data_IF_975087008998
#
_entry.id   IF_975087008998
#
_cell.length_a   1.000
_cell.length_b   1.000
_cell.length_c   1.000
_cell.angle_alpha   90.00
_cell.angle_beta   90.00
_cell.angle_gamma   90.00
#
_symmetry.space_group_name_H-M   'P 1'
#
loop_
_entity.id
_entity.type
_entity.pdbx_description
1 polymer ?
#
# COMPACT_ATOMS: atom_id res chain seq x y z
N UNK A 1 16.97 -27.10 57.90
CA UNK A 1 17.35 -25.81 58.80
C UNK A 1 15.87 -24.87 58.41
N UNK A 2 15.25 -25.00 58.61
CA UNK A 2 13.86 -23.48 59.30
C UNK A 2 13.30 -22.77 58.17
N UNK A 3 11.95 -22.84 58.26
CA UNK A 3 10.78 -22.05 59.16
C UNK A 3 10.67 -20.58 58.65
N UNK A 4 9.63 -20.12 58.30
CA UNK A 4 8.34 -19.81 58.80
C UNK A 4 7.63 -18.96 57.58
N UNK A 5 6.32 -18.98 57.55
CA UNK A 5 5.39 -18.10 57.34
C UNK A 5 4.29 -18.30 55.97
N UNK A 6 3.58 -18.92 55.94
CA UNK A 6 2.43 -19.14 55.48
C UNK A 6 0.80 -18.76 56.47
N UNK A 7 0.55 -17.62 55.86
CA UNK A 7 -1.01 -17.18 56.54
C UNK A 7 -2.29 -17.51 55.88
N UNK A 8 -2.74 -18.71 56.42
CA UNK A 8 -4.17 -19.33 56.40
C UNK A 8 -5.25 -18.60 56.17
N UNK A 9 -5.94 -18.70 54.72
CA UNK A 9 -7.40 -18.68 54.02
C UNK A 9 -8.14 -19.85 54.66
N UNK A 10 -8.76 -19.21 55.57
CA UNK A 10 -10.17 -20.02 56.09
C UNK A 10 -11.47 -19.97 55.25
N UNK A 11 -11.76 -21.01 54.46
CA UNK A 11 -13.49 -21.49 54.21
C UNK A 11 -13.88 -21.69 55.79
N UNK A 12 -15.20 -21.23 55.61
CA UNK A 12 -15.60 -22.36 56.49
C UNK A 12 -17.41 -22.49 55.72
N UNK A 13 -17.46 -23.97 55.44
CA UNK A 13 -18.92 -24.41 55.13
C UNK A 13 -19.41 -25.77 56.01
N UNK A 14 -20.54 -25.42 56.18
CA UNK A 14 -21.65 -26.56 56.51
C UNK A 14 -21.77 -26.95 57.98
N UNK A 15 -22.59 -26.71 58.71
CA UNK A 15 -23.53 -27.71 59.26
C UNK A 15 -23.97 -28.76 60.04
N UNK A 16 -24.15 -28.58 61.32
CA UNK A 16 -24.31 -30.03 62.29
C UNK A 16 -25.63 -29.91 63.12
N UNK A 17 -26.65 -30.17 63.09
CA UNK A 17 -28.05 -29.89 64.16
C UNK A 17 -27.46 -30.81 65.73
N UNK A 18 -27.94 -30.39 66.03
CA UNK A 18 -28.91 -31.14 67.09
C UNK A 18 -29.67 -30.60 68.17
N UNK A 19 -31.12 -31.02 68.47
CA UNK A 19 -31.60 -30.43 69.82
C UNK A 19 -31.86 -30.50 71.13
N UNK A 20 -31.91 -29.06 71.95
CA UNK A 20 -32.35 -29.89 73.31
C UNK A 20 -33.07 -28.76 73.80
N UNK A 21 -34.43 -28.40 74.04
CA UNK A 21 -35.48 -27.86 74.28
C UNK A 21 -35.41 -27.07 75.62
N UNK A 22 -35.23 -26.16 76.19
CA UNK A 22 -36.06 -25.42 77.32
C UNK A 22 -37.21 -24.29 77.31
N UNK A 23 -38.45 -24.55 77.65
CA UNK A 23 -39.41 -23.02 77.54
C UNK A 23 -39.17 -22.53 78.77
N UNK A 24 -39.31 -21.32 78.18
CA UNK A 24 -39.47 -20.29 79.39
C UNK A 24 -40.12 -18.78 78.70
N UNK A 25 -41.60 -18.74 79.11
CA UNK A 25 -42.28 -17.73 79.12
C UNK A 25 -42.43 -16.61 77.77
N UNK A 26 -43.56 -17.07 76.75
CA UNK A 26 -44.53 -16.08 76.39
C UNK A 26 -44.82 -14.58 76.91
N UNK A 27 -44.22 -13.75 76.02
CA UNK A 27 -44.50 -12.20 76.54
C UNK A 27 -45.32 -12.13 75.12
N UNK A 28 -46.60 -11.48 75.12
CA UNK A 28 -47.32 -11.46 73.88
C UNK A 28 -46.73 -10.37 72.73
N UNK A 29 -46.22 -10.48 71.77
CA UNK A 29 -45.61 -9.60 70.96
C UNK A 29 -46.81 -8.95 70.37
N UNK A 30 -46.54 -7.44 70.72
CA UNK A 30 -47.58 -6.30 70.48
C UNK A 30 -47.95 -6.69 69.03
N UNK A 31 -48.93 -6.51 68.33
CA UNK A 31 -49.23 -6.26 67.26
C UNK A 31 -48.46 -5.49 66.44
N UNK A 32 -47.48 -5.84 65.76
CA UNK A 32 -46.83 -5.23 64.90
C UNK A 32 -47.66 -3.97 64.26
N UNK A 33 -47.83 -2.77 64.39
CA UNK A 33 -48.43 -1.61 63.58
C UNK A 33 -48.48 -2.01 62.13
N UNK A 34 -49.35 -2.34 61.13
CA UNK A 34 -49.64 -2.55 59.94
C UNK A 34 -48.24 -1.55 59.17
N UNK A 35 -48.39 -0.92 59.85
CA UNK A 35 -47.02 0.53 58.73
C UNK A 35 -45.92 -0.02 59.23
N UNK A 36 -45.24 -0.99 60.01
CA UNK A 36 -43.91 -1.34 60.20
C UNK A 36 -43.97 -3.09 59.67
N UNK A 37 -45.64 -3.55 59.04
CA UNK A 37 -45.01 -4.67 58.26
C UNK A 37 -45.07 -4.36 56.48
N UNK A 38 -46.21 -3.09 56.68
CA UNK A 38 -45.59 -2.63 55.03
C UNK A 38 -44.30 -2.11 54.92
N UNK A 39 -43.40 -1.79 55.64
CA UNK A 39 -42.16 -1.20 55.57
C UNK A 39 -41.17 -2.76 55.52
N UNK A 40 -41.38 -3.14 55.98
CA UNK A 40 -40.70 -4.78 56.02
C UNK A 40 -40.89 -5.48 54.80
N UNK A 41 -41.71 -5.14 54.20
CA UNK A 41 -42.09 -5.58 52.94
C UNK A 41 -41.73 -4.87 51.98
N UNK A 42 -41.64 -3.61 51.85
CA UNK A 42 -40.94 -2.72 51.10
C UNK A 42 -39.42 -3.03 51.20
N UNK A 43 -38.89 -2.66 52.19
CA UNK A 43 -37.51 -3.34 52.18
C UNK A 43 -37.08 -4.71 51.41
N UNK A 44 -37.95 -5.43 51.88
CA UNK A 44 -37.35 -6.86 51.47
C UNK A 44 -37.98 -6.62 49.54
N UNK A 45 -38.87 -6.14 49.09
CA UNK A 45 -38.56 -5.92 47.74
C UNK A 45 -37.53 -4.63 47.03
N UNK A 46 -37.38 -4.01 47.78
CA UNK A 46 -35.92 -3.32 47.72
C UNK A 46 -34.81 -3.52 47.28
N UNK A 47 -34.61 -4.96 48.48
CA UNK A 47 -33.21 -5.63 48.84
C UNK A 47 -33.69 -6.94 46.89
N UNK A 48 -34.48 -7.24 47.46
CA UNK A 48 -34.86 -7.95 45.99
C UNK A 48 -34.00 -7.32 44.91
N UNK A 49 -35.32 -6.42 44.58
CA UNK A 49 -34.22 -5.66 43.45
C UNK A 49 -32.86 -5.10 43.53
N UNK A 50 -32.33 -5.16 44.49
CA UNK A 50 -30.96 -4.94 44.54
C UNK A 50 -30.31 -5.86 43.96
N UNK A 51 -30.16 -7.27 44.33
CA UNK A 51 -30.03 -8.49 44.27
C UNK A 51 -30.02 -8.81 42.81
N UNK A 52 -31.28 -8.34 41.84
CA UNK A 52 -31.27 -8.59 40.89
C UNK A 52 -30.53 -7.71 40.06
N UNK A 53 -30.29 -6.69 40.35
CA UNK A 53 -29.37 -5.40 39.50
C UNK A 53 -27.61 -6.00 39.73
N UNK A 54 -27.15 -6.64 40.99
CA UNK A 54 -26.06 -7.15 41.25
C UNK A 54 -25.69 -8.61 40.52
N UNK A 55 -26.60 -9.05 40.37
CA UNK A 55 -26.49 -10.42 39.21
C UNK A 55 -26.24 -10.30 38.12
N UNK A 56 -27.22 -9.17 37.76
CA UNK A 56 -27.18 -8.46 35.68
C UNK A 56 -25.70 -8.07 36.08
N UNK A 57 -25.34 -7.12 36.76
CA UNK A 57 -24.19 -6.78 36.76
C UNK A 57 -23.19 -7.54 36.27
N UNK A 58 -23.13 -8.83 37.43
CA UNK A 58 -22.02 -9.29 37.58
C UNK A 58 -21.71 -10.12 36.65
N UNK A 59 -23.20 -10.43 35.70
CA UNK A 59 -23.15 -11.64 34.28
C UNK A 59 -22.37 -9.94 33.33
N UNK A 60 -22.64 -9.25 33.09
CA UNK A 60 -22.27 -7.52 32.31
C UNK A 60 -20.09 -7.75 32.46
N UNK A 61 -19.94 -8.31 34.16
CA UNK A 61 -18.59 -8.07 33.79
C UNK A 61 -18.25 -8.96 33.22
N UNK A 62 -19.01 -10.41 33.88
CA UNK A 62 -17.71 -11.81 33.10
C UNK A 62 -18.25 -11.41 31.72
N UNK A 63 -18.81 -11.33 31.05
CA UNK A 63 -19.04 -11.32 29.58
C UNK A 63 -18.06 -10.12 29.30
N UNK A 64 -17.83 -8.58 29.98
CA UNK A 64 -16.75 -7.60 29.46
C UNK A 64 -15.75 -8.42 29.29
N UNK A 65 -14.93 -9.50 30.60
CA UNK A 65 -14.05 -9.98 30.89
C UNK A 65 -13.62 -11.01 30.27
N UNK A 66 -14.75 -11.81 29.31
CA UNK A 66 -14.62 -12.64 28.22
C UNK A 66 -14.02 -11.63 26.84
N UNK A 67 -15.08 -10.66 26.50
CA UNK A 67 -14.72 -10.24 25.69
C UNK A 67 -13.07 -9.36 25.73
N UNK A 68 -12.21 -8.88 26.63
CA UNK A 68 -11.34 -8.43 26.99
C UNK A 68 -10.43 -10.05 26.55
N UNK A 69 -10.25 -11.16 27.27
CA UNK A 69 -9.88 -11.93 27.15
C UNK A 69 -9.60 -12.14 25.37
N UNK A 70 -10.57 -12.45 24.78
CA UNK A 70 -10.75 -13.11 23.30
C UNK A 70 -9.91 -11.36 22.66
N UNK A 71 -9.92 -10.34 22.85
CA UNK A 71 -9.32 -9.27 22.11
C UNK A 71 -7.60 -9.40 22.24
N UNK A 72 -7.49 -9.77 23.72
CA UNK A 72 -5.88 -10.09 23.96
C UNK A 72 -5.44 -11.56 23.04
N UNK A 73 -6.29 -12.62 22.79
CA UNK A 73 -6.09 -13.75 22.16
C UNK A 73 -5.92 -13.36 20.89
N UNK A 74 -6.77 -12.34 20.06
CA UNK A 74 -6.86 -12.05 18.69
C UNK A 74 -5.43 -10.90 18.18
N UNK A 75 -5.30 -10.24 19.38
CA UNK A 75 -3.87 -9.28 19.73
C UNK A 75 -2.66 -10.48 20.04
N UNK A 76 -2.66 -11.53 20.39
CA UNK A 76 -0.94 -12.39 20.28
C UNK A 76 -0.50 -12.62 18.92
N UNK A 77 -1.40 -12.91 18.03
CA UNK A 77 -0.60 -12.90 16.62
C UNK A 77 -0.22 -11.45 15.67
N UNK A 78 -0.73 -10.64 16.18
CA UNK A 78 -0.28 -9.23 15.44
C UNK A 78 0.81 -9.09 16.30
N UNK A 79 1.78 -9.10 18.15
CA UNK A 79 2.27 -8.98 18.64
C UNK A 79 3.55 -9.77 18.76
N UNK A 80 3.19 -10.81 17.89
CA UNK A 80 4.21 -11.96 17.46
C UNK A 80 4.58 -11.04 16.62
N UNK A 81 3.67 -11.46 15.23
CA UNK A 81 4.07 -11.08 13.91
C UNK A 81 4.99 -9.67 14.05
N UNK A 82 4.62 -8.58 14.82
CA UNK A 82 5.71 -7.06 14.96
C UNK A 82 7.08 -7.41 15.53
N UNK A 83 7.05 -9.20 16.51
CA UNK A 83 8.52 -9.50 16.87
C UNK A 83 9.12 -9.59 15.59
N UNK A 84 8.55 -10.58 15.01
CA UNK A 84 9.26 -11.35 13.37
C UNK A 84 10.06 -10.36 13.18
N UNK A 85 8.97 -8.77 12.54
CA UNK A 85 9.11 -8.11 11.69
C UNK A 85 10.30 -7.07 12.56
N UNK A 86 10.44 -6.84 13.88
CA UNK A 86 11.84 -5.81 14.29
C UNK A 86 13.02 -6.63 14.92
N UNK A 87 12.53 -8.23 14.44
CA UNK A 87 14.02 -9.23 14.61
C UNK A 87 14.44 -8.83 12.97
N UNK A 88 13.45 -9.46 11.77
CA UNK A 88 14.28 -9.08 10.64
C UNK A 88 14.50 -7.61 10.31
N UNK A 89 14.10 -6.56 10.84
CA UNK A 89 14.61 -5.53 10.76
C UNK A 89 15.97 -5.08 11.28
N UNK A 90 16.33 -5.30 12.40
CA UNK A 90 17.51 -5.32 13.45
C UNK A 90 18.25 -6.28 12.35
N UNK A 91 18.20 -7.63 11.41
CA UNK A 91 19.21 -8.00 10.84
C UNK A 91 20.02 -7.78 9.89
N UNK A 92 18.75 -7.22 8.87
CA UNK A 92 18.87 -5.83 7.68
C UNK A 92 20.01 -5.03 8.18
N UNK A 93 19.16 -4.39 9.52
CA UNK A 93 20.60 -3.22 9.58
C UNK A 93 22.03 -3.71 10.00
N UNK A 94 21.95 -4.54 10.41
CA UNK A 94 23.19 -5.36 11.10
C UNK A 94 24.20 -5.79 9.88
N UNK A 95 23.32 -6.61 8.63
CA UNK A 95 23.94 -6.89 7.60
C UNK A 95 24.44 -5.94 6.83
N UNK A 96 24.04 -4.70 6.99
CA UNK A 96 23.76 -3.67 5.86
C UNK A 96 25.15 -3.15 6.51
N UNK A 97 25.59 -3.11 7.80
CA UNK A 97 26.59 -2.20 8.76
C UNK A 97 27.82 -2.71 8.34
N UNK A 98 27.95 -4.15 7.90
CA UNK A 98 28.62 -5.41 7.80
C UNK A 98 29.21 -5.16 5.97
N UNK A 99 27.93 -5.03 5.44
CA UNK A 99 28.77 -4.22 4.02
C UNK A 99 29.48 -3.59 4.36
N UNK A 100 28.59 -2.58 4.87
CA UNK A 100 29.07 -1.04 4.76
C UNK A 100 30.42 -0.86 5.00
N UNK A 101 31.11 -1.66 5.74
CA UNK A 101 32.33 -1.75 6.36
C UNK A 101 33.23 -2.52 5.62
N UNK A 102 32.57 -3.38 4.78
CA UNK A 102 33.43 -4.17 3.91
C UNK A 102 33.58 -3.76 2.65
N UNK A 103 33.00 -2.57 2.29
CA UNK A 103 33.09 -2.11 1.02
C UNK A 103 33.48 -0.84 1.22
N UNK A 104 34.01 -0.08 2.34
CA UNK A 104 35.17 0.71 2.59
C UNK A 104 36.37 0.75 3.27
N UNK A 105 36.64 -0.68 3.51
CA UNK A 105 37.71 -1.47 3.49
C UNK A 105 38.43 -2.47 2.14
N UNK A 106 37.48 -2.43 1.49
CA UNK A 106 37.91 -2.66 -0.21
C UNK A 106 38.69 -1.51 -0.75
N UNK A 107 37.56 -0.41 -0.68
CA UNK A 107 38.09 0.87 -1.13
C UNK A 107 39.66 1.86 -0.85
N UNK A 108 39.55 1.45 0.36
CA UNK A 108 40.95 1.79 1.01
C UNK A 108 42.04 1.06 0.72
N UNK A 109 42.05 -0.41 0.26
CA UNK A 109 43.21 -0.85 -0.24
C UNK A 109 44.30 -0.42 -1.16
N UNK A 110 43.53 0.21 -2.03
CA UNK A 110 44.31 0.87 -3.24
C UNK A 110 44.79 2.26 -2.79
N UNK A 111 44.69 2.89 -1.49
CA UNK A 111 45.00 4.24 -1.10
C UNK A 111 46.40 4.46 -0.69
N UNK A 112 47.28 3.27 -0.25
CA UNK A 112 48.48 3.43 0.47
C UNK A 112 49.68 3.79 -0.32
N UNK A 113 49.58 4.28 -1.39
CA UNK A 113 50.46 4.95 -2.47
C UNK A 113 50.82 6.50 -3.22
N UNK A 114 49.50 7.09 -2.66
CA UNK A 114 49.83 8.64 -3.01
C UNK A 114 49.08 9.74 -1.92
N UNK A 115 49.84 9.96 -1.37
CA UNK A 115 48.75 11.39 -0.40
C UNK A 115 49.66 12.90 -0.63
N UNK A 116 49.37 13.70 -0.98
CA UNK A 116 49.28 14.47 -0.51
C UNK A 116 48.38 15.24 0.52
N UNK A 117 48.63 15.72 1.93
CA UNK A 117 47.78 16.41 2.77
C UNK A 117 47.53 17.41 3.13
N UNK A 118 46.39 17.87 2.17
CA UNK A 118 45.71 19.26 2.56
C UNK A 118 43.77 19.23 2.31
N UNK A 119 43.46 19.44 2.72
CA UNK A 119 41.90 19.91 2.46
C UNK A 119 40.86 19.05 3.01
N UNK A 120 41.12 18.18 4.27
CA UNK A 120 40.28 16.98 4.70
C UNK A 120 38.98 17.90 5.80
N UNK A 121 39.91 18.81 6.39
CA UNK A 121 39.12 20.15 7.29
C UNK A 121 37.59 19.96 7.13
N UNK A 122 37.27 20.86 6.18
CA UNK A 122 36.25 21.40 5.57
C UNK A 122 34.94 20.74 5.47
N UNK A 123 35.09 19.49 4.70
CA UNK A 123 34.30 18.90 4.07
C UNK A 123 33.64 17.40 4.88
N UNK A 124 34.56 17.23 6.06
CA UNK A 124 33.93 16.21 7.39
C UNK A 124 32.90 17.11 8.07
N UNK A 125 33.45 18.42 8.34
CA UNK A 125 32.34 19.07 9.20
C UNK A 125 30.93 19.02 8.66
N UNK A 126 30.99 19.54 7.05
CA UNK A 126 29.50 19.19 6.72
C UNK A 126 28.86 17.79 6.75
N UNK A 127 29.64 16.61 6.34
CA UNK A 127 29.31 15.69 5.96
C UNK A 127 28.45 15.44 7.64
N UNK A 128 29.34 14.96 8.74
CA UNK A 128 28.92 15.33 10.24
C UNK A 128 27.57 15.97 10.48
N UNK A 129 27.45 17.53 10.36
CA UNK A 129 26.15 18.31 10.44
C UNK A 129 25.31 17.74 9.32
N UNK A 130 25.40 17.24 8.64
CA UNK A 130 24.17 16.82 7.58
C UNK A 130 23.89 14.80 8.12
N UNK A 131 25.07 14.08 8.94
CA UNK A 131 24.54 12.85 9.03
C UNK A 131 23.52 13.61 10.67
N UNK A 132 23.95 14.60 11.15
CA UNK A 132 23.42 14.98 12.47
C UNK A 132 21.99 15.16 12.23
N UNK A 133 21.43 16.20 11.67
CA UNK A 133 20.28 16.70 10.80
C UNK A 133 19.42 15.31 10.48
N UNK A 134 19.80 14.76 9.36
CA UNK A 134 18.61 13.39 8.80
C UNK A 134 18.82 12.64 10.23
N UNK A 135 19.28 12.39 11.51
CA UNK A 135 19.00 11.78 12.51
C UNK A 135 18.43 12.70 13.76
N UNK A 136 17.78 14.10 13.17
CA UNK A 136 17.11 14.84 13.81
C UNK A 136 15.68 14.78 13.70
N UNK A 137 14.38 13.86 14.69
CA UNK A 137 13.42 13.73 13.90
C UNK A 137 12.35 15.44 14.57
N UNK A 138 13.00 15.93 13.58
CA UNK A 138 11.99 17.40 13.59
C UNK A 138 10.79 17.56 13.45
N UNK A 139 10.07 16.38 12.70
CA UNK A 139 8.82 16.72 11.62
C UNK A 139 7.75 15.38 12.04
N UNK A 140 8.22 14.65 12.85
CA UNK A 140 6.87 13.33 13.44
C UNK A 140 6.25 13.48 14.89
N UNK A 141 7.07 14.81 15.45
CA UNK A 141 6.30 14.75 16.95
C UNK A 141 5.28 15.78 17.12
N UNK A 142 4.26 14.89 16.18
CA UNK A 142 2.47 15.08 16.68
C UNK A 142 2.05 14.64 17.64
N UNK A 143 1.84 15.82 18.87
CA UNK A 143 0.87 15.23 19.69
C UNK A 143 0.41 13.80 20.00
N UNK A 144 0.70 13.30 21.04
CA UNK A 144 0.41 12.33 22.46
C UNK A 144 0.94 12.57 23.23
N UNK A 145 0.31 13.68 24.00
CA UNK A 145 0.28 13.59 25.66
C UNK A 145 -0.06 12.69 26.43
N UNK A 146 0.35 10.98 26.75
CA UNK A 146 -0.07 10.20 27.65
C UNK A 146 1.01 9.78 27.97
N UNK A 147 1.37 10.13 29.10
CA UNK A 147 2.66 9.41 30.03
C UNK A 147 2.35 7.76 29.95
N UNK A 148 3.40 6.92 29.33
CA UNK A 148 3.59 6.13 29.06
C UNK A 148 5.56 6.02 29.19
N UNK A 149 5.97 5.68 30.53
CA UNK A 149 7.79 5.64 31.36
C UNK A 149 8.65 5.07 29.87
N UNK A 150 9.39 5.78 29.07
CA UNK A 150 10.67 5.68 28.80
C UNK A 150 11.10 3.87 28.65
N UNK A 151 10.75 3.36 27.88
CA UNK A 151 11.36 1.75 27.61
C UNK A 151 11.39 1.70 26.11
N UNK A 152 10.88 2.72 25.42
CA UNK A 152 10.99 2.66 23.86
C UNK A 152 12.31 3.74 23.22
N UNK A 153 12.87 4.56 24.40
CA UNK A 153 13.63 5.51 23.77
C UNK A 153 14.77 5.29 24.12
N UNK A 154 15.25 3.71 24.90
CA UNK A 154 16.53 3.48 24.50
C UNK A 154 16.95 2.39 23.52
N UNK A 155 16.22 1.61 22.52
CA UNK A 155 16.49 0.93 21.58
C UNK A 155 16.97 2.55 20.33
N UNK A 156 16.18 3.59 20.12
CA UNK A 156 16.02 4.60 18.99
C UNK A 156 17.79 5.32 19.15
N UNK A 157 18.45 4.91 20.02
CA UNK A 157 19.77 5.63 20.01
C UNK A 157 20.83 4.75 19.48
N UNK A 158 20.52 3.93 20.00
CA UNK A 158 21.46 3.00 18.56
C UNK A 158 21.38 2.25 17.44
N UNK A 159 19.98 2.89 17.23
CA UNK A 159 19.77 2.48 15.51
C UNK A 159 20.36 3.57 14.69
N UNK A 160 19.74 4.82 15.75
CA UNK A 160 20.23 6.40 14.70
C UNK A 160 21.82 6.12 14.83
N UNK A 161 22.58 5.46 15.87
CA UNK A 161 24.29 5.79 15.61
C UNK A 161 24.62 4.45 14.56
N UNK A 162 24.00 3.41 14.32
CA UNK A 162 24.37 2.53 13.24
C UNK A 162 24.12 2.85 11.84
N UNK A 163 23.18 3.76 11.51
CA UNK A 163 22.47 4.25 10.60
C UNK A 163 23.52 5.19 9.80
N UNK A 164 24.44 6.65 11.08
CA UNK A 164 25.35 7.40 10.85
C UNK A 164 26.00 6.91 10.39
N UNK A 165 26.58 5.67 11.01
CA UNK A 165 27.79 4.86 10.66
C UNK A 165 28.15 4.44 9.56
N UNK A 166 26.69 3.75 8.78
CA UNK A 166 26.57 2.97 7.62
C UNK A 166 26.87 3.97 6.43
N UNK A 167 25.78 5.27 6.58
CA UNK A 167 26.21 6.03 5.80
C UNK A 167 27.87 6.98 5.89
N UNK A 168 28.66 7.02 7.10
CA UNK A 168 29.47 7.46 6.50
C UNK A 168 30.35 6.91 5.73
N UNK A 169 30.97 5.00 6.30
CA UNK A 169 31.13 4.32 5.28
C UNK A 169 30.82 4.25 3.87
N UNK A 170 29.54 4.37 3.56
CA UNK A 170 29.51 4.60 2.05
C UNK A 170 29.74 5.89 1.70
N UNK A 171 30.10 7.32 2.16
CA UNK A 171 30.48 7.90 1.52
C UNK A 171 31.89 8.17 1.89
N UNK A 172 33.04 7.85 2.39
CA UNK A 172 33.72 7.30 2.38
C UNK A 172 34.71 6.64 1.34
N UNK A 173 33.53 5.43 1.11
CA UNK A 173 34.19 4.51 0.16
C UNK A 173 33.74 5.33 -1.40
N UNK A 174 33.18 6.16 -1.21
CA UNK A 174 32.62 6.40 -2.94
C UNK A 174 33.21 7.78 -2.89
N UNK A 175 33.78 8.69 -1.67
CA UNK A 175 35.49 9.23 -2.22
C UNK A 175 36.40 8.76 -2.71
N UNK A 176 36.96 7.22 -1.69
CA UNK A 176 37.88 6.61 -2.45
C UNK A 176 37.60 6.32 -3.73
N UNK A 177 36.73 6.12 -4.24
CA UNK A 177 36.46 5.67 -5.39
C UNK A 177 36.23 6.95 -6.88
N UNK A 178 36.40 8.10 -6.17
CA UNK A 178 36.33 9.10 -7.19
C UNK A 178 37.39 9.40 -7.38
N UNK A 179 38.54 9.46 -5.97
CA UNK A 179 40.20 9.73 -5.84
C UNK A 179 40.63 8.74 -6.79
N UNK A 180 40.31 7.03 -6.68
CA UNK A 180 40.88 6.14 -7.56
C UNK A 180 40.52 6.43 -8.90
N UNK A 181 39.17 6.72 -9.54
CA UNK A 181 38.95 7.07 -10.99
C UNK A 181 40.01 8.34 -11.25
N UNK A 182 40.11 9.42 -10.68
CA UNK A 182 40.96 10.58 -10.42
C UNK A 182 42.55 10.09 -11.07
N UNK A 183 42.57 9.16 -10.54
CA UNK A 183 44.33 8.79 -10.12
C UNK A 183 44.32 8.09 -11.04
N UNK A 184 43.69 7.17 -12.04
CA UNK A 184 43.80 6.52 -13.03
C UNK A 184 43.56 7.55 -14.36
N UNK A 185 42.55 8.66 -14.11
CA UNK A 185 42.81 9.24 -15.04
C UNK A 185 43.70 10.64 -14.95
N UNK A 186 44.48 10.72 -13.86
CA UNK A 186 45.65 11.86 -14.33
C UNK A 186 46.61 10.44 -14.78
N UNK A 187 46.80 9.50 -14.54
CA UNK A 187 47.83 8.69 -14.88
C UNK A 187 47.54 8.04 -16.78
N UNK A 188 46.81 8.04 -16.66
CA UNK A 188 46.09 7.65 -18.42
C UNK A 188 46.86 8.79 -19.36
N UNK A 189 46.65 10.04 -18.87
CA UNK A 189 46.50 11.67 -19.71
C UNK A 189 48.29 11.51 -19.50
N UNK A 190 48.79 11.33 -18.49
CA UNK A 190 50.20 11.35 -18.27
C UNK A 190 51.03 10.28 -19.40
N UNK A 191 50.29 9.01 -19.34
CA UNK A 191 50.83 7.79 -20.33
C UNK A 191 50.72 8.35 -21.63
N UNK A 192 49.96 8.82 -21.80
CA UNK A 192 48.79 9.17 -23.34
C UNK A 192 50.00 10.28 -23.86
N UNK A 193 50.79 11.40 -22.80
CA UNK A 193 51.71 12.30 -23.19
C UNK A 193 52.89 11.82 -23.48
N UNK A 194 53.64 10.51 -23.33
CA UNK A 194 55.12 10.79 -23.28
C UNK A 194 55.62 10.01 -24.44
N UNK A 195 54.70 9.42 -25.32
CA UNK A 195 54.88 8.20 -26.42
C UNK A 195 54.69 8.79 -28.28
N UNK A 196 55.40 9.43 -28.82
CA UNK A 196 55.33 10.25 -29.92
C UNK A 196 55.02 9.25 -30.94
N UNK A 197 53.96 9.56 -32.34
CA UNK A 197 53.87 9.21 -33.33
C UNK A 197 52.97 7.78 -33.54
N UNK A 198 53.75 7.00 -33.04
CA UNK A 198 52.90 5.52 -33.08
C UNK A 198 51.54 5.39 -32.27
N UNK A 199 51.29 6.18 -31.04
CA UNK A 199 49.92 6.17 -30.53
C UNK A 199 48.71 6.65 -30.87
N UNK A 200 49.00 8.14 -31.51
CA UNK A 200 47.87 8.93 -32.26
C UNK A 200 46.64 8.64 -32.33
N UNK A 201 46.84 7.37 -33.48
CA UNK A 201 45.89 6.07 -34.53
C UNK A 201 45.27 5.38 -32.84
N UNK A 202 46.19 4.63 -32.19
CA UNK A 202 45.62 3.78 -30.96
C UNK A 202 44.79 4.54 -30.29
N UNK A 203 45.41 6.03 -29.77
CA UNK A 203 44.14 6.57 -28.95
C UNK A 203 43.00 7.13 -29.46
N UNK A 204 43.06 7.57 -30.92
CA UNK A 204 42.06 8.60 -31.25
C UNK A 204 40.94 7.15 -31.74
N UNK A 205 41.49 5.82 -31.87
CA UNK A 205 40.82 4.41 -32.33
C UNK A 205 39.76 4.05 -30.65
N UNK A 206 41.00 4.15 -29.65
CA UNK A 206 40.75 3.90 -28.11
C UNK A 206 39.52 5.06 -27.41
N UNK A 207 39.74 6.10 -27.96
CA UNK A 207 38.78 7.19 -27.65
C UNK A 207 37.44 7.53 -28.29
N UNK A 208 37.33 7.08 -29.48
CA UNK A 208 35.84 6.25 -30.47
C UNK A 208 35.06 5.38 -29.94
N UNK A 209 36.20 3.99 -29.44
CA UNK A 209 34.96 3.22 -28.94
C UNK A 209 35.10 3.63 -26.70
N UNK A 210 35.04 4.82 -26.33
CA UNK A 210 35.49 4.61 -25.25
C UNK A 210 33.99 5.62 -25.51
N UNK A 211 33.86 6.32 -26.52
CA UNK A 211 32.63 6.79 -27.03
C UNK A 211 31.53 6.35 -27.12
N UNK A 212 31.61 5.35 -27.99
CA UNK A 212 31.13 4.32 -28.11
C UNK A 212 29.97 3.62 -27.15
N UNK A 213 31.10 2.93 -26.31
CA UNK A 213 30.92 2.57 -25.25
C UNK A 213 29.73 3.22 -24.33
N UNK A 214 30.46 4.72 -24.11
CA UNK A 214 29.03 5.68 -23.39
C UNK A 214 27.94 5.63 -24.07
N UNK A 215 27.74 5.89 -25.15
CA UNK A 215 26.67 6.16 -25.77
C UNK A 215 25.63 4.59 -25.72
N UNK A 216 26.52 3.05 -25.87
CA UNK A 216 25.58 2.32 -25.57
C UNK A 216 25.05 2.04 -24.29
N UNK A 217 26.09 2.38 -23.36
CA UNK A 217 25.48 2.43 -21.94
C UNK A 217 24.91 3.67 -21.90
N UNK A 218 24.24 4.28 -22.47
CA UNK A 218 23.25 5.89 -22.15
C UNK A 218 22.10 5.02 -22.69
N UNK A 219 21.95 4.21 -23.80
CA UNK A 219 20.91 3.79 -24.48
C UNK A 219 20.11 2.67 -24.05
N UNK A 220 21.74 1.62 -23.41
CA UNK A 220 21.31 0.62 -22.19
C UNK A 220 20.52 1.57 -21.15
N UNK A 221 20.26 2.59 -20.11
CA UNK A 221 20.26 3.33 -19.40
C UNK A 221 18.53 3.49 -19.86
N UNK A 222 18.32 4.15 -20.77
CA UNK A 222 16.88 4.63 -21.49
C UNK A 222 16.18 3.41 -21.78
N UNK A 223 16.51 2.09 -22.29
CA UNK A 223 16.08 1.09 -22.31
C UNK A 223 15.37 0.35 -20.84
N UNK A 224 16.41 0.38 -20.06
CA UNK A 224 15.95 -0.08 -18.56
C UNK A 224 14.75 1.03 -18.38
N UNK A 225 15.29 2.37 -18.06
CA UNK A 225 14.27 3.13 -17.94
C UNK A 225 12.74 3.04 -18.60
N UNK A 226 12.72 2.69 -20.00
CA UNK A 226 11.49 2.38 -19.93
C UNK A 226 10.79 1.16 -20.27
N UNK A 227 11.62 -0.06 -20.29
CA UNK A 227 10.97 -1.03 -19.38
C UNK A 227 10.34 -1.12 -18.35
N UNK A 228 11.23 -0.62 -16.87
CA UNK A 228 10.92 0.18 -15.93
C UNK A 228 9.51 0.46 -15.51
N UNK A 229 9.55 1.80 -16.60
CA UNK A 229 8.05 2.21 -16.27
C UNK A 229 7.11 1.20 -17.19
N UNK A 230 7.39 0.74 -18.22
CA UNK A 230 6.46 -0.42 -18.29
C UNK A 230 5.85 -1.51 -17.34
N UNK A 231 6.97 -2.04 -16.55
CA UNK A 231 6.23 -2.92 -15.96
C UNK A 231 5.41 -2.67 -14.39
N UNK A 232 5.78 -1.42 -14.15
CA UNK A 232 5.09 -0.09 -13.19
C UNK A 232 4.16 0.09 -13.42
N UNK A 233 3.53 0.18 -14.60
CA UNK A 233 2.09 0.48 -15.30
C UNK A 233 1.87 -0.68 -15.53
N UNK A 234 2.11 -1.89 -15.80
CA UNK A 234 1.61 -3.42 -15.68
C UNK A 234 0.90 -3.82 -14.15
N UNK A 235 1.75 -3.42 -13.37
CA UNK A 235 1.45 -3.87 -12.03
C UNK A 235 0.31 -3.09 -11.71
N UNK A 236 0.61 -1.44 -11.72
CA UNK A 236 -0.85 -0.50 -11.29
C UNK A 236 -2.16 -1.07 -12.46
N UNK A 237 -2.07 -1.54 -12.99
CA UNK A 237 -3.18 -2.35 -14.01
C UNK A 237 -3.84 -3.52 -13.56
N UNK A 238 -2.92 -4.67 -13.05
CA UNK A 238 -3.08 -5.61 -12.34
C UNK A 238 -3.69 -5.43 -10.95
N UNK A 239 -3.31 -4.60 -10.17
CA UNK A 239 -3.39 -4.76 -8.94
C UNK A 239 -4.79 -3.83 -9.09
N UNK A 240 -5.39 -2.95 -10.27
CA UNK A 240 -6.91 -2.57 -10.54
C UNK A 240 -7.70 -3.48 -11.21
N UNK A 241 -7.34 -4.46 -11.57
CA UNK A 241 -8.23 -5.94 -11.97
C UNK A 241 -8.15 -6.74 -10.70
N UNK A 242 -7.50 -7.17 -9.65
CA UNK A 242 -7.51 -7.65 -8.49
C UNK A 242 -8.48 -7.56 -7.79
N UNK A 243 -8.43 -5.89 -7.74
CA UNK A 243 -9.40 -4.86 -6.76
C UNK A 243 -10.73 -4.92 -7.82
N UNK A 244 -11.39 -5.31 -8.71
CA UNK A 244 -12.68 -5.14 -9.21
C UNK A 244 -13.18 -6.34 -9.63
N UNK A 245 -12.14 -7.86 -9.62
CA UNK A 245 -12.16 -9.08 -9.29
C UNK A 245 -12.91 -8.98 -8.01
N UNK A 246 -12.40 -8.70 -6.75
CA UNK A 246 -12.59 -8.90 -5.32
C UNK A 246 -13.78 -8.15 -5.41
N UNK A 247 -13.86 -6.95 -5.94
CA UNK A 247 -15.44 -6.25 -5.91
C UNK A 247 -16.41 -7.11 -6.47
N UNK A 248 -16.58 -7.70 -7.65
CA UNK A 248 -17.43 -8.26 -8.88
C UNK A 248 -17.70 -9.57 -7.96
N UNK A 249 -16.97 -10.29 -7.31
CA UNK A 249 -16.97 -11.34 -6.21
C UNK A 249 -17.82 -11.21 -5.19
N UNK A 250 -17.56 -10.18 -4.48
CA UNK A 250 -18.33 -9.66 -3.51
C UNK A 250 -20.25 -9.13 -3.49
N UNK A 251 -20.12 -8.34 -4.97
CA UNK A 251 -21.18 -8.84 -5.67
C UNK A 251 -22.17 -9.76 -6.25
N UNK A 252 -21.79 -10.53 -6.98
CA UNK A 252 -21.83 -12.16 -7.28
C UNK A 252 -22.38 -12.86 -5.91
N UNK A 253 -21.58 -12.67 -4.45
CA UNK A 253 -21.96 -12.95 -3.52
C UNK A 253 -23.59 -12.76 -2.65
N UNK A 254 -23.00 -11.18 -2.91
CA UNK A 254 -24.65 -10.33 -2.80
C UNK A 254 -25.80 -11.08 -3.40
N UNK A 255 -25.89 -10.97 -4.99
CA UNK A 255 -26.82 -11.21 -5.64
C UNK A 255 -26.89 -12.80 -5.53
N UNK A 256 -26.01 -14.27 -5.33
CA UNK A 256 -26.82 -15.44 -4.82
C UNK A 256 -27.37 -15.42 -3.56
N UNK A 257 -27.02 -14.35 -2.06
CA UNK A 257 -28.07 -14.58 -1.00
C UNK A 257 -29.66 -14.03 -1.15
N UNK A 258 -29.56 -13.02 -2.06
CA UNK A 258 -30.61 -12.57 -2.27
C UNK A 258 -31.36 -13.41 -3.49
N UNK A 259 -30.61 -14.20 -4.48
CA UNK A 259 -31.64 -15.25 -5.35
C UNK A 259 -32.17 -15.86 -3.77
N UNK A 260 -31.24 -16.83 -3.38
CA UNK A 260 -31.64 -17.48 -2.61
C UNK A 260 -32.54 -17.35 -1.34
N UNK A 261 -32.60 -15.97 -0.92
CA UNK A 261 -33.14 -16.01 -0.04
C UNK A 261 -35.02 -15.48 -0.98
N UNK A 262 -35.11 -14.99 -1.95
CA UNK A 262 -35.95 -14.78 -2.96
C UNK A 262 -37.04 -15.94 -3.05
N UNK A 263 -35.95 -16.99 -3.46
CA UNK A 263 -36.62 -18.53 -3.48
C UNK A 263 -36.72 -19.15 -1.99
N UNK A 264 -36.09 -19.10 -1.19
CA UNK A 264 -36.97 -19.40 0.50
C UNK A 264 -38.26 -18.83 0.18
N UNK A 265 -38.45 -17.30 0.10
CA UNK A 265 -39.95 -16.26 0.04
C UNK A 265 -40.57 -16.82 -1.08
N UNK A 266 -40.48 -17.77 -2.07
CA UNK A 266 -41.16 -18.35 -3.24
C UNK A 266 -41.70 -19.73 -2.68
N UNK A 267 -40.60 -20.22 -1.97
CA UNK A 267 -41.00 -21.81 -1.96
C UNK A 267 -42.26 -21.42 -0.35
N UNK A 268 -42.68 -20.09 0.47
CA UNK A 268 -43.17 -20.20 1.35
C UNK A 268 -44.30 -19.92 1.01
N UNK A 269 -44.63 -19.08 -0.39
CA UNK A 269 -45.91 -18.67 -1.03
C UNK A 269 -46.17 -20.06 -1.53
N UNK A 270 -45.65 -20.70 -2.20
CA UNK A 270 -45.97 -21.87 -2.85
C UNK A 270 -46.39 -22.66 -1.52
N UNK A 271 -46.05 -23.12 -0.77
CA UNK A 271 -46.31 -23.92 0.75
C UNK A 271 -47.81 -23.33 1.33
N UNK A 272 -47.91 -21.88 1.43
CA UNK A 272 -49.47 -21.13 1.61
C UNK A 272 -50.17 -21.44 0.62
N UNK A 273 -50.42 -21.15 -0.66
CA UNK A 273 -50.97 -21.39 -1.82
C UNK A 273 -51.21 -23.01 -1.74
N UNK A 274 -50.93 -23.89 -1.60
CA UNK A 274 -51.05 -25.23 -1.32
C UNK A 274 -51.29 -25.37 -0.46
N UNK A 275 -51.26 -24.78 1.09
CA UNK A 275 -52.27 -24.85 2.54
C UNK A 275 -53.72 -24.37 1.88
N UNK A 276 -53.69 -23.59 1.41
CA UNK A 276 -54.96 -22.39 0.63
C UNK A 276 -55.97 -23.24 -0.07
N UNK A 277 -55.34 -24.17 -0.91
CA UNK A 277 -55.99 -24.48 -2.26
C UNK A 277 -57.06 -25.48 -0.92
N UNK A 278 -56.50 -26.09 0.18
CA UNK A 278 -57.44 -27.20 0.93
C UNK A 278 -58.27 -26.47 1.52
N UNK A 279 -58.85 -25.16 2.18
CA UNK A 279 -59.28 -24.16 2.42
C UNK A 279 -60.45 -23.55 1.89
N UNK A 280 -61.69 -23.76 1.58
CA UNK A 280 -62.54 -23.23 1.13
C UNK A 280 -63.29 -21.56 2.12
N UNK A 281 -63.21 -20.27 1.25
CA UNK A 281 -63.46 -19.49 2.29
C UNK A 281 -64.61 -19.08 1.40
N UNK A 282 -65.26 -18.38 2.09
CA UNK A 282 -66.63 -17.98 1.57
C UNK A 282 -66.67 -16.26 1.49
N UNK A 283 -67.19 -15.79 0.51
CA UNK A 283 -66.89 -14.42 -0.24
C UNK A 283 -68.26 -13.56 0.60
N UNK A 284 -67.96 -12.77 0.85
CA UNK A 284 -68.57 -11.03 1.43
C UNK A 284 -67.93 -10.17 0.94
N UNK A 285 -68.90 -9.54 0.13
CA UNK A 285 -68.75 -8.28 -0.04
C UNK A 285 -69.23 -7.49 0.93
N UNK A 286 -68.33 -6.00 1.24
CA UNK A 286 -68.54 -5.20 2.30
C UNK A 286 -68.54 -3.91 1.55
N UNK A 287 -69.86 -2.78 1.34
CA UNK A 287 -69.86 -1.88 0.55
C UNK A 287 -69.34 -0.36 1.06
N UNK A 288 -69.07 0.78 0.04
CA UNK A 288 -68.29 1.70 0.21
C UNK A 288 -69.31 2.91 0.75
N UNK A 289 -68.86 3.60 1.73
CA UNK A 289 -69.14 4.87 1.92
C UNK A 289 -68.22 5.84 1.92
N UNK A 290 -67.99 6.98 0.78
CA UNK A 290 -67.02 7.86 0.48
C UNK A 290 -67.24 9.06 1.36
N UNK A 291 -66.34 9.85 1.94
CA UNK A 291 -66.59 10.84 2.36
C UNK A 291 -65.05 11.90 2.02
N UNK A 292 -65.28 12.73 1.25
CA UNK A 292 -64.29 13.53 0.92
C UNK A 292 -63.43 13.47 -0.65
N UNK A 293 -64.54 13.68 -1.77
CA UNK A 293 -64.20 14.07 -2.92
C UNK A 293 -63.09 15.25 -3.50
N UNK A 294 -62.29 16.01 -2.26
CA UNK A 294 -61.44 16.78 -2.88
C UNK A 294 -60.20 16.34 -2.49
N UNK A 295 -59.84 15.10 -1.34
CA UNK A 295 -58.38 14.57 -1.13
C UNK A 295 -58.13 13.55 -2.08
N UNK A 296 -59.18 12.78 -2.97
CA UNK A 296 -59.29 12.12 -3.85
C UNK A 296 -58.50 12.90 -5.10
N UNK A 297 -59.18 13.33 -5.48
CA UNK A 297 -58.63 13.70 -7.05
C UNK A 297 -56.95 14.62 -7.13
N UNK A 298 -56.39 15.31 -5.40
CA UNK A 298 -55.40 15.57 -5.44
C UNK A 298 -54.28 14.31 -5.68
N UNK A 299 -54.78 13.25 -4.83
CA UNK A 299 -53.88 11.95 -5.12
C UNK A 299 -54.15 11.21 -6.12
N UNK A 300 -55.23 11.51 -6.92
CA UNK A 300 -55.43 11.10 -8.16
C UNK A 300 -53.97 11.74 -9.05
N UNK A 301 -54.19 12.64 -9.13
CA UNK A 301 -52.91 13.64 -9.81
C UNK A 301 -51.35 13.94 -9.76
N UNK A 302 -51.46 13.26 -8.22
CA UNK A 302 -50.14 13.22 -7.92
C UNK A 302 -49.86 11.88 -8.59
N UNK A 303 -50.76 10.66 -8.37
CA UNK A 303 -50.60 9.34 -9.08
C UNK A 303 -49.94 9.36 -10.60
N UNK A 304 -50.71 10.20 -10.67
CA UNK A 304 -50.67 10.18 -12.54
C UNK A 304 -48.83 10.87 -13.04
N UNK A 305 -48.89 12.08 -12.25
CA UNK A 305 -47.51 13.19 -11.93
C UNK A 305 -46.47 12.15 -11.63
N UNK A 306 -46.72 11.17 -11.03
CA UNK A 306 -45.37 9.97 -10.73
C UNK A 306 -45.70 9.06 -11.20
N UNK A 307 -46.48 8.95 -11.98
CA UNK A 307 -46.43 7.70 -13.29
C UNK A 307 -45.68 8.22 -14.68
N UNK A 308 -46.01 9.55 -14.82
CA UNK A 308 -45.77 10.30 -15.77
C UNK A 308 -43.68 10.38 -15.50
N UNK A 309 -43.22 10.86 -14.25
CA UNK A 309 -41.81 10.95 -14.02
C UNK A 309 -41.37 9.73 -14.40
N UNK A 310 -41.97 8.07 -13.41
CA UNK A 310 -41.34 7.20 -13.94
C UNK A 310 -41.47 6.78 -15.46
N UNK A 311 -41.96 7.08 -16.19
CA UNK A 311 -42.08 6.79 -17.67
C UNK A 311 -40.96 7.84 -18.37
N UNK A 312 -40.64 8.79 -17.86
CA UNK A 312 -39.81 9.88 -18.11
C UNK A 312 -38.18 9.16 -17.88
N UNK A 313 -38.02 9.04 -16.45
CA UNK A 313 -36.72 8.08 -15.92
C UNK A 313 -36.87 6.90 -16.84
N UNK A 314 -37.38 5.97 -17.26
CA UNK A 314 -37.34 4.95 -17.85
C UNK A 314 -37.21 5.13 -19.47
N UNK A 315 -37.48 6.02 -20.00
CA UNK A 315 -37.15 6.28 -21.42
C UNK A 315 -35.86 7.13 -21.66
N UNK A 316 -35.54 8.08 -20.13
CA UNK A 316 -34.13 8.29 -20.22
C UNK A 316 -32.97 7.00 -19.68
N UNK A 317 -33.36 6.29 -18.65
CA UNK A 317 -32.37 5.04 -18.47
C UNK A 317 -32.18 4.30 -20.06
N UNK A 318 -33.16 4.26 -20.68
CA UNK A 318 -33.08 3.37 -21.91
C UNK A 318 -32.70 4.24 -23.56
N UNK A 319 -32.20 6.16 -23.04
CA UNK A 319 -31.38 6.47 -24.24
C UNK A 319 -30.17 6.35 -23.38
N UNK A 320 -29.70 6.16 -22.28
CA UNK A 320 -28.51 6.10 -22.09
C UNK A 320 -27.83 4.69 -21.90
N UNK A 321 -28.69 3.72 -22.58
CA UNK A 321 -28.29 2.68 -22.25
C UNK A 321 -28.04 2.30 -24.01
N UNK A 322 -28.67 2.57 -24.77
CA UNK A 322 -28.55 3.23 -26.07
C UNK A 322 -26.77 4.24 -26.30
N UNK A 323 -26.67 4.97 -25.80
CA UNK A 323 -25.45 5.48 -25.74
C UNK A 323 -24.46 5.04 -25.23
N UNK A 324 -24.53 4.27 -24.20
CA UNK A 324 -23.64 3.78 -23.45
C UNK A 324 -23.17 2.35 -24.42
N UNK A 325 -23.55 1.92 -25.27
CA UNK A 325 -24.14 0.46 -25.89
C UNK A 325 -23.14 1.54 -27.35
N UNK A 326 -23.14 2.27 -28.22
CA UNK A 326 -22.47 3.19 -29.23
C UNK A 326 -21.39 3.58 -28.59
N UNK A 327 -21.36 4.12 -27.25
CA UNK A 327 -19.86 4.40 -26.87
C UNK A 327 -19.18 2.59 -26.95
N UNK A 328 -19.47 1.96 -26.57
CA UNK A 328 -18.97 0.22 -26.24
C UNK A 328 -18.55 0.09 -27.48
N UNK A 329 -19.09 0.02 -28.65
CA UNK A 329 -18.84 -0.26 -30.02
C UNK A 329 -17.55 0.60 -30.67
N UNK A 330 -17.74 1.93 -30.26
CA UNK A 330 -16.42 2.98 -30.90
C UNK A 330 -15.20 2.38 -30.20
N UNK A 331 -15.28 2.30 -28.86
CA UNK A 331 -14.21 1.52 -28.13
C UNK A 331 -13.69 0.70 -29.07
N UNK A 332 -14.60 -0.79 -29.21
CA UNK A 332 -14.23 -1.99 -29.58
C UNK A 332 -13.57 -1.29 -30.89
N UNK A 333 -14.04 -0.95 -31.80
CA UNK A 333 -13.26 -0.07 -33.55
C UNK A 333 -11.94 0.55 -32.95
N UNK A 334 -11.74 1.30 -31.72
CA UNK A 334 -10.15 2.34 -31.73
C UNK A 334 -9.95 0.79 -31.54
N UNK A 335 -10.01 0.18 -30.42
CA UNK A 335 -8.98 -1.23 -30.02
C UNK A 335 -8.48 -1.91 -31.56
N UNK A 336 -9.41 -2.34 -32.10
CA UNK A 336 -9.04 -2.34 -33.64
C UNK A 336 -8.17 -1.91 -34.66
N UNK A 337 -8.09 -0.71 -34.54
CA UNK A 337 -7.57 -0.05 -35.16
C UNK A 337 -5.95 0.32 -34.46
N UNK A 338 -5.85 0.19 -33.10
CA UNK A 338 -4.66 0.25 -32.92
C UNK A 338 -3.68 -1.06 -32.70
N UNK A 339 -4.76 -2.19 -32.62
CA UNK A 339 -4.13 -3.71 -32.80
C UNK A 339 -3.40 -3.36 -34.70
N UNK A 340 -4.17 -2.99 -35.41
CA UNK A 340 -3.83 -2.87 -36.87
C UNK A 340 -2.50 -2.21 -37.19
N UNK A 341 -2.19 -0.90 -36.61
CA UNK A 341 -1.57 0.06 -36.33
C UNK A 341 0.08 -0.25 -35.55
N UNK A 342 -0.33 -1.25 -34.74
CA UNK A 342 0.63 -2.14 -34.14
C UNK A 342 1.18 -2.87 -34.36
N UNK A 343 0.45 -3.57 -35.48
CA UNK A 343 1.06 -4.82 -36.10
C UNK A 343 1.69 -3.90 -37.52
N UNK A 344 1.92 -2.75 -37.88
CA UNK A 344 1.95 -2.24 -39.24
C UNK A 344 3.61 -1.79 -38.37
N UNK A 345 3.49 -1.39 -37.11
CA UNK A 345 4.70 -0.65 -36.83
C UNK A 345 5.28 -2.18 -36.33
N UNK A 346 4.91 -3.33 -36.18
CA UNK A 346 5.92 -4.26 -35.73
C UNK A 346 6.70 -4.69 -37.24
N UNK A 347 6.14 -4.74 -38.02
CA UNK A 347 6.79 -4.93 -39.40
C UNK A 347 7.63 -3.85 -40.15
N UNK A 348 7.27 -2.51 -39.73
CA UNK A 348 8.39 -1.34 -39.98
C UNK A 348 9.61 -1.89 -39.16
N UNK A 349 9.92 -2.01 -37.91
CA UNK A 349 10.69 -2.35 -36.94
C UNK A 349 11.71 -3.60 -37.60
N UNK A 350 10.48 -4.68 -38.02
CA UNK A 350 11.56 -5.92 -39.07
C UNK A 350 12.02 -5.65 -39.72
N UNK A 351 11.49 -4.71 -40.26
CA UNK A 351 11.68 -4.22 -41.91
C UNK A 351 13.54 -3.34 -41.43
N UNK A 352 13.45 -2.44 -40.84
CA UNK A 352 14.55 -1.33 -40.28
C UNK A 352 15.54 -2.33 -39.87
N UNK A 353 15.39 -3.48 -39.03
CA UNK A 353 16.14 -4.27 -38.24
C UNK A 353 16.65 -5.23 -39.28
N UNK A 354 15.77 -5.89 -40.38
CA UNK A 354 16.92 -6.47 -41.42
C UNK A 354 17.86 -6.50 -41.73
N UNK A 355 18.74 -7.01 -42.36
CA UNK A 355 20.21 -7.15 -42.37
C UNK A 355 20.44 -6.19 -44.18
N UNK A 356 18.84 -6.84 -45.55
CA UNK A 356 19.25 -6.02 -46.46
C UNK A 356 19.06 -4.51 -46.47
N UNK A 357 18.02 -4.02 -46.02
CA UNK A 357 17.75 -2.75 -45.39
C UNK A 357 19.24 -2.09 -44.75
N UNK A 358 19.51 -2.78 -43.02
CA UNK A 358 21.09 -2.23 -42.55
C UNK A 358 21.96 -1.51 -44.19
N UNK A 359 22.36 -2.97 -44.82
CA UNK A 359 23.09 -3.03 -46.04
C UNK A 359 22.76 -1.44 -46.63
N UNK A 360 21.59 -1.49 -47.08
CA UNK A 360 21.35 -0.47 -48.37
C UNK A 360 22.08 1.07 -47.57
N UNK A 361 21.13 1.26 -46.16
CA UNK A 361 21.47 2.72 -45.37
C UNK A 361 23.06 2.48 -45.16
N UNK A 362 23.87 1.61 -44.88
CA UNK A 362 25.25 2.32 -44.60
C UNK A 362 25.94 2.39 -45.85
N UNK A 363 25.30 1.44 -47.17
CA UNK A 363 25.85 1.92 -48.52
C UNK A 363 25.42 3.39 -48.92
N UNK A 364 24.24 3.92 -48.54
CA UNK A 364 23.77 5.22 -48.62
C UNK A 364 24.68 6.19 -47.68
N UNK A 365 25.15 6.33 -46.44
CA UNK A 365 26.33 6.45 -45.34
C UNK A 365 27.41 6.65 -46.33
N UNK A 366 27.84 5.50 -47.16
CA UNK A 366 29.33 5.45 -47.46
C UNK A 366 28.93 6.68 -48.35
N UNK A 367 28.13 6.26 -49.51
CA UNK A 367 28.00 7.48 -50.80
C UNK A 367 28.03 8.87 -50.22
N UNK A 368 27.31 9.24 -49.06
CA UNK A 368 27.17 10.40 -48.59
C UNK A 368 28.27 10.98 -48.14
N UNK A 369 29.86 10.09 -47.57
CA UNK A 369 30.94 10.40 -47.22
C UNK A 369 31.55 10.78 -48.62
N UNK A 370 31.05 9.85 -49.35
CA UNK A 370 32.55 10.43 -50.51
C UNK A 370 31.69 11.73 -51.46
N UNK A 371 30.56 11.99 -51.50
CA UNK A 371 29.63 13.09 -51.75
C UNK A 371 30.59 14.43 -51.08
N UNK A 372 30.61 14.13 -49.78
CA UNK A 372 31.35 15.24 -49.15
C UNK A 372 32.55 15.43 -49.28
N UNK A 373 33.32 14.40 -49.67
CA UNK A 373 34.75 14.14 -50.08
C UNK A 373 35.01 14.79 -51.36
N UNK A 374 34.05 14.42 -52.02
CA UNK A 374 34.30 15.51 -53.68
C UNK A 374 33.70 16.50 -53.61
N UNK A 375 33.35 17.18 -52.94
CA UNK A 375 32.59 18.53 -52.20
C UNK A 375 34.08 19.46 -52.36
N UNK A 376 34.71 18.51 -50.94
CA UNK A 376 35.68 19.59 -50.34
C UNK A 376 36.31 19.55 -50.96
N UNK A 377 36.81 18.35 -51.86
CA UNK A 377 38.12 18.69 -53.01
C UNK A 377 38.33 19.89 -54.37
N UNK A 378 36.48 20.01 -54.97
CA UNK A 378 35.77 20.70 -55.58
C UNK A 378 36.23 22.10 -54.49
N UNK A 379 35.66 22.38 -53.45
CA UNK A 379 35.70 23.72 -52.98
C UNK A 379 37.37 24.54 -52.47
N UNK A 380 38.18 22.47 -52.74
CA UNK A 380 39.75 23.35 -52.60
C UNK A 380 40.28 23.93 -54.40
N UNK A 381 39.96 23.11 -55.16
CA UNK A 381 40.44 23.67 -56.32
C UNK A 381 39.44 24.67 -56.84
N UNK A 382 38.18 24.88 -56.46
CA UNK A 382 38.06 26.58 -56.65
C UNK A 382 38.90 27.17 -56.24
N UNK A 383 38.97 27.39 -54.90
CA UNK A 383 39.98 28.23 -53.94
C UNK A 383 41.29 28.76 -54.58
N UNK A 384 41.73 27.96 -55.12
CA UNK A 384 43.08 27.32 -55.85
C UNK A 384 43.05 27.91 -57.33
N UNK A 385 41.92 27.88 -58.02
CA UNK A 385 41.77 28.68 -59.01
C UNK A 385 41.66 30.45 -58.53
N UNK A 386 41.05 30.50 -57.91
CA UNK A 386 40.97 32.09 -57.97
C UNK A 386 41.93 32.79 -57.27
N UNK A 387 43.04 31.92 -56.50
CA UNK A 387 43.94 32.32 -56.13
C UNK A 387 45.06 32.39 -57.40
N UNK A 388 45.12 32.11 -58.27
CA UNK A 388 45.92 31.42 -59.77
C UNK A 388 45.10 33.15 -60.48
N UNK A 389 44.36 33.34 -60.28
CA UNK A 389 43.61 34.84 -60.61
C UNK A 389 43.87 35.95 -60.31
N UNK A 390 44.12 35.69 -59.00
CA UNK A 390 44.97 36.68 -58.00
C UNK A 390 46.69 37.25 -58.28
N UNK A 391 47.10 36.11 -59.45
CA UNK A 391 48.60 36.08 -59.17
C UNK A 391 49.03 36.06 -60.47
N UNK A 392 48.03 36.65 -61.60
CA UNK A 392 48.65 37.33 -62.65
C UNK A 392 47.49 38.09 -62.45
#
# INVERSE_FOLDING_TARGET
MGSTGEHDRKRRHFNSISPTAAAAKKQPFSSMSEDKKLDITVLQYQNQKLIQKLEAQKFEHAALESKLSQLKEKQQPYDSTLTVVNKSWEELVNDLESCSIHTRDSSCKYEVQHKPAMEVGAQSIFQEAFLSRLTETGATESSSTYDLPNQMEVDREPACEKTKKIMHNLAAAIDNLWHLKDGVYIELVKKTSEDGSCRQETSAALDTEVRNLRLAFVDVLLKHRSVAKKLQSHQVVDAKNKAALKRLRGELESTVAELEESNCKLASLKAQRDSAKGAIFPVLNLGSKHVGGDKVRDKAKDMQDMESALKELMDQASSRLVEIKGLHEERINILHQLSDLQKTLKNVTSISSSQAYLLVRDQIEKSKSEVFGYQAMYEKLQAEKDNLVWRE
#
